data_IF_208933986636
#
_entry.id   IF_208933986636
#
_cell.length_a   1.000
_cell.length_b   1.000
_cell.length_c   1.000
_cell.angle_alpha   90.00
_cell.angle_beta   90.00
_cell.angle_gamma   90.00
#
_symmetry.space_group_name_H-M   'P 1'
#
loop_
_entity.id
_entity.type
_entity.pdbx_description
1 polymer ?
#
# COMPACT_ATOMS: atom_id res chain seq x y z
N UNK A 1 -35.07 -0.33 3.18
CA UNK A 1 -33.80 -0.32 3.86
C UNK A 1 -33.95 0.30 4.93
N UNK A 2 -32.92 0.79 6.06
CA UNK A 2 -33.07 1.16 6.85
C UNK A 2 -32.39 2.76 6.77
N UNK A 3 -32.22 3.77 7.65
CA UNK A 3 -31.43 4.82 7.55
C UNK A 3 -30.03 4.91 7.02
N UNK A 4 -29.33 4.35 7.94
CA UNK A 4 -27.94 3.48 7.63
C UNK A 4 -27.57 3.14 6.42
N UNK A 5 -28.36 2.36 6.26
CA UNK A 5 -28.10 1.88 4.79
C UNK A 5 -28.61 2.87 3.34
N UNK A 6 -29.43 3.57 3.33
CA UNK A 6 -29.50 4.90 2.19
C UNK A 6 -28.77 5.97 2.60
N UNK A 7 -27.72 6.32 4.01
CA UNK A 7 -27.18 7.11 3.72
C UNK A 7 -25.84 7.16 3.09
N UNK A 8 -25.53 5.56 3.66
CA UNK A 8 -24.02 4.88 2.68
C UNK A 8 -24.19 4.81 1.34
N UNK A 9 -25.44 3.96 0.95
CA UNK A 9 -25.79 4.30 -0.90
C UNK A 9 -26.17 5.25 -1.73
N UNK A 10 -25.97 6.54 -0.80
CA UNK A 10 -26.88 7.16 -1.42
C UNK A 10 -25.74 8.63 -2.67
N UNK A 11 -24.64 8.19 -2.39
CA UNK A 11 -23.43 8.87 -3.53
C UNK A 11 -23.00 7.77 -4.48
N UNK A 12 -23.35 6.63 -4.30
CA UNK A 12 -23.16 5.46 -5.26
C UNK A 12 -24.17 5.59 -6.46
N UNK A 13 -25.79 5.65 -5.73
CA UNK A 13 -27.15 5.77 -6.23
C UNK A 13 -26.68 7.25 -7.21
N UNK A 14 -26.53 8.52 -6.62
CA UNK A 14 -26.61 9.52 -7.83
C UNK A 14 -25.83 9.59 -8.61
N UNK A 15 -24.46 8.76 -8.16
CA UNK A 15 -23.20 9.22 -9.24
C UNK A 15 -23.70 7.71 -10.49
N UNK A 16 -24.82 7.73 -10.46
CA UNK A 16 -25.10 6.36 -11.04
C UNK A 16 -24.45 4.93 -11.99
N UNK A 17 -23.36 5.25 -10.32
CA UNK A 17 -22.46 4.02 -10.37
C UNK A 17 -22.97 2.14 -10.44
N UNK A 18 -24.58 2.16 -10.16
CA UNK A 18 -24.63 1.28 -9.73
C UNK A 18 -26.02 1.16 -10.70
N UNK A 19 -25.94 0.42 -11.81
CA UNK A 19 -27.08 -0.24 -12.72
C UNK A 19 -27.66 -1.30 -12.40
N UNK A 20 -27.41 -1.75 -11.00
CA UNK A 20 -27.85 -2.93 -10.25
C UNK A 20 -28.62 -2.69 -8.92
N UNK A 21 -28.97 -0.72 -8.66
CA UNK A 21 -29.63 -1.18 -7.02
C UNK A 21 -30.97 -0.90 -7.15
N UNK A 22 -31.09 -1.07 -5.96
CA UNK A 22 -32.65 -1.26 -5.30
C UNK A 22 -33.21 -0.33 -5.01
N UNK A 23 -33.44 0.43 -6.82
CA UNK A 23 -33.79 1.98 -7.03
C UNK A 23 -35.27 2.29 -6.29
N UNK A 24 -36.53 1.12 -6.53
CA UNK A 24 -37.61 1.44 -5.75
C UNK A 24 -37.13 1.33 -4.02
N UNK A 25 -36.64 0.39 -3.38
CA UNK A 25 -36.76 1.06 -2.25
C UNK A 25 -35.98 2.04 -2.32
N UNK A 26 -35.27 2.70 -2.53
CA UNK A 26 -34.41 4.00 -2.68
C UNK A 26 -35.82 4.74 -2.33
N UNK A 27 -35.99 4.52 -3.71
CA UNK A 27 -37.53 5.67 -3.57
C UNK A 27 -37.92 5.53 -2.73
N UNK A 28 -38.69 4.39 -2.33
CA UNK A 28 -40.21 4.07 -1.45
C UNK A 28 -39.46 4.63 0.32
N UNK A 29 -38.07 4.51 0.46
CA UNK A 29 -37.40 5.08 1.69
C UNK A 29 -37.49 6.37 2.20
N UNK A 30 -37.09 7.41 0.59
CA UNK A 30 -37.30 8.56 0.97
C UNK A 30 -38.82 9.60 1.20
N UNK A 31 -39.63 8.59 0.49
CA UNK A 31 -41.16 8.77 0.63
C UNK A 31 -41.62 8.66 2.06
N UNK A 32 -40.94 7.56 2.68
CA UNK A 32 -41.62 7.77 4.14
C UNK A 32 -40.85 7.88 4.86
N UNK A 33 -39.52 8.51 4.85
CA UNK A 33 -38.76 9.08 5.89
C UNK A 33 -38.34 10.17 5.93
N UNK A 34 -38.77 11.20 6.58
CA UNK A 34 -38.53 12.97 6.59
C UNK A 34 -36.71 12.99 6.94
N UNK A 35 -36.23 12.41 7.38
CA UNK A 35 -34.91 12.08 8.08
C UNK A 35 -34.33 12.21 6.43
N UNK A 36 -34.32 11.63 6.09
CA UNK A 36 -33.61 10.99 4.57
C UNK A 36 -33.87 12.31 3.79
N UNK A 37 -35.26 12.27 3.49
CA UNK A 37 -35.57 13.03 2.66
C UNK A 37 -35.10 14.81 2.54
N UNK A 38 -34.88 15.05 3.81
CA UNK A 38 -33.76 16.42 4.35
C UNK A 38 -32.82 16.09 4.14
N UNK A 39 -32.06 15.19 4.33
CA UNK A 39 -30.51 14.68 3.98
C UNK A 39 -30.55 14.79 2.41
N UNK A 40 -31.45 14.07 1.64
CA UNK A 40 -31.24 14.33 0.32
C UNK A 40 -31.48 15.96 0.34
N UNK A 41 -32.07 16.53 0.69
CA UNK A 41 -32.82 17.80 -0.38
C UNK A 41 -31.18 18.81 0.31
N UNK A 42 -30.59 18.32 0.98
CA UNK A 42 -29.77 19.26 1.68
C UNK A 42 -28.34 18.77 0.75
N UNK A 43 -28.46 17.77 0.51
CA UNK A 43 -26.90 16.95 -0.35
C UNK A 43 -27.10 17.72 -2.14
N UNK A 44 -28.53 17.15 -2.11
CA UNK A 44 -28.96 17.99 -3.74
C UNK A 44 -28.53 19.56 -3.91
N UNK A 45 -29.02 20.68 -2.63
CA UNK A 45 -28.57 21.75 -2.41
C UNK A 45 -27.12 22.33 -3.00
N UNK A 46 -26.35 21.66 -1.96
CA UNK A 46 -25.23 21.94 -1.67
C UNK A 46 -24.52 21.30 -3.42
N UNK A 47 -25.15 20.51 -3.86
CA UNK A 47 -24.46 20.15 -5.14
C UNK A 47 -24.94 21.49 -6.20
N UNK A 48 -25.91 22.20 -6.21
CA UNK A 48 -26.22 23.06 -6.68
C UNK A 48 -25.28 24.30 -6.75
N UNK A 49 -24.92 24.52 -5.58
CA UNK A 49 -24.32 25.31 -4.64
C UNK A 49 -22.77 25.20 -5.86
N UNK A 50 -22.24 24.08 -5.84
CA UNK A 50 -21.17 23.99 -6.73
C UNK A 50 -21.24 24.03 -7.74
N UNK A 51 -22.54 23.82 -8.31
CA UNK A 51 -22.35 23.58 -9.94
C UNK A 51 -22.41 25.39 -10.31
N UNK A 52 -22.67 25.82 -9.26
CA UNK A 52 -22.95 27.73 -9.72
C UNK A 52 -21.75 28.42 -9.50
N UNK A 53 -20.62 27.86 -9.12
CA UNK A 53 -19.47 28.39 -9.08
C UNK A 53 -19.31 28.75 -11.10
N UNK A 54 -18.34 29.34 -10.56
CA UNK A 54 -17.50 29.66 -12.29
C UNK A 54 -16.51 29.07 -12.88
N UNK A 55 -17.14 28.36 -14.02
CA UNK A 55 -16.45 27.71 -14.77
C UNK A 55 -14.69 28.16 -14.76
N UNK A 56 -13.96 26.60 -14.07
CA UNK A 56 -12.44 26.85 -14.45
C UNK A 56 -12.25 27.72 -15.13
N UNK A 57 -11.18 28.32 -15.90
CA UNK A 57 -10.28 28.13 -16.71
C UNK A 57 -9.00 27.38 -16.56
N UNK A 58 -9.57 26.63 -18.55
CA UNK A 58 -8.76 25.49 -18.87
C UNK A 58 -8.09 25.70 -19.78
N UNK A 59 -6.16 25.54 -19.29
CA UNK A 59 -5.44 25.60 -19.89
C UNK A 59 -6.05 25.18 -21.65
N UNK A 60 -5.30 25.69 -22.85
CA UNK A 60 -5.06 24.79 -23.97
C UNK A 60 -5.22 23.63 -24.19
N UNK A 61 -3.97 23.56 -23.49
CA UNK A 61 -3.23 21.66 -23.70
C UNK A 61 -4.50 20.89 -22.59
N UNK A 62 -5.23 21.15 -22.05
CA UNK A 62 -6.02 20.22 -21.08
C UNK A 62 -6.93 19.19 -21.64
N UNK A 63 -7.70 19.49 -22.94
CA UNK A 63 -8.15 18.70 -23.48
C UNK A 63 -7.03 17.20 -24.26
N UNK A 64 -6.09 17.57 -25.34
CA UNK A 64 -5.16 16.87 -25.44
C UNK A 64 -4.22 15.63 -24.49
N UNK A 65 -4.07 16.09 -22.93
CA UNK A 65 -4.03 15.90 -21.70
C UNK A 65 -4.54 14.83 -21.34
N UNK A 66 -5.50 15.43 -21.62
CA UNK A 66 -6.70 14.72 -20.62
C UNK A 66 -7.23 13.24 -21.54
N UNK A 67 -7.14 13.44 -22.57
CA UNK A 67 -7.48 12.59 -23.86
C UNK A 67 -6.21 11.49 -23.74
N UNK A 68 -5.11 12.07 -23.60
CA UNK A 68 -4.16 11.22 -23.29
C UNK A 68 -3.80 10.64 -22.38
N UNK A 69 -4.43 10.84 -20.93
CA UNK A 69 -4.61 10.05 -19.89
C UNK A 69 -5.57 9.07 -19.50
N UNK A 70 -6.67 9.66 -19.94
CA UNK A 70 -7.54 8.67 -20.55
C UNK A 70 -6.64 7.14 -21.14
N UNK A 71 -6.65 7.44 -22.26
CA UNK A 71 -6.13 6.00 -22.92
C UNK A 71 -5.07 4.85 -22.21
N UNK A 72 -4.34 6.06 -21.26
CA UNK A 72 -3.12 5.19 -20.60
C UNK A 72 -4.06 4.52 -18.96
N UNK A 73 -4.87 5.15 -18.73
CA UNK A 73 -5.82 4.79 -17.48
C UNK A 73 -6.09 3.22 -16.95
N UNK A 74 -6.55 3.03 -18.38
CA UNK A 74 -7.47 1.50 -18.74
C UNK A 74 -5.85 0.47 -18.87
N UNK A 75 -4.93 0.60 -19.70
CA UNK A 75 -4.04 0.48 -19.38
C UNK A 75 -3.24 -0.22 -18.38
N UNK A 76 -2.81 0.88 -17.45
CA UNK A 76 -2.58 0.87 -15.98
C UNK A 76 -3.14 -0.25 -15.33
N UNK A 77 -4.84 0.21 -15.27
CA UNK A 77 -5.85 -0.77 -14.44
C UNK A 77 -5.59 -2.60 -14.99
N UNK A 78 -5.30 -2.65 -16.41
CA UNK A 78 -4.87 -4.34 -17.03
C UNK A 78 -4.10 -4.53 -16.54
N UNK A 79 -2.74 -3.43 -16.15
CA UNK A 79 -1.50 -3.89 -15.93
C UNK A 79 -1.63 -3.72 -14.25
N UNK A 80 -2.19 -3.42 -13.17
CA UNK A 80 -2.56 -3.69 -11.97
C UNK A 80 -3.25 -4.76 -11.54
N UNK A 81 -4.12 -5.08 -12.45
CA UNK A 81 -5.16 -6.21 -12.71
C UNK A 81 -4.34 -7.40 -12.64
N UNK A 82 -3.33 -7.35 -14.00
CA UNK A 82 -2.43 -8.79 -14.39
C UNK A 82 -1.25 -8.76 -13.39
N UNK A 83 -0.83 -7.69 -12.78
CA UNK A 83 0.46 -7.70 -11.93
C UNK A 83 0.16 -8.89 -10.16
N UNK A 84 -0.94 -9.41 -10.39
CA UNK A 84 -1.53 -10.23 -9.07
C UNK A 84 -2.14 -10.94 -9.42
N UNK A 85 -1.78 -11.85 -10.86
CA UNK A 85 -2.70 -13.00 -11.46
C UNK A 85 -1.49 -13.96 -11.99
N UNK A 86 -0.85 -14.07 -10.48
CA UNK A 86 0.00 -15.51 -10.68
C UNK A 86 -0.93 -16.32 -11.42
N UNK A 87 -0.98 -17.15 -12.63
CA UNK A 87 -2.09 -18.01 -12.67
C UNK A 87 -2.01 -19.04 -11.42
N UNK A 88 -3.20 -19.99 -10.84
CA UNK A 88 -3.12 -20.88 -10.14
C UNK A 88 -2.37 -21.96 -10.50
N UNK A 89 -2.13 -22.42 -11.59
CA UNK A 89 -1.16 -23.55 -11.75
C UNK A 89 0.31 -22.66 -11.10
N UNK A 90 0.95 -21.78 -11.17
CA UNK A 90 2.49 -21.05 -10.49
C UNK A 90 2.29 -21.38 -8.79
N UNK A 91 1.04 -20.85 -8.57
CA UNK A 91 0.97 -21.03 -6.57
C UNK A 91 1.04 -22.76 -6.98
N UNK A 92 0.57 -23.67 -7.11
CA UNK A 92 0.55 -25.06 -7.32
C UNK A 92 1.50 -25.53 -7.34
N UNK A 93 2.43 -25.49 -8.59
CA UNK A 93 3.88 -25.42 -9.25
C UNK A 93 4.66 -25.41 -7.93
N UNK A 94 4.66 -24.37 -7.10
CA UNK A 94 5.60 -23.86 -6.59
C UNK A 94 5.37 -24.47 -5.00
N UNK A 95 4.14 -24.38 -4.83
CA UNK A 95 4.03 -25.38 -3.27
C UNK A 95 4.26 -26.95 -3.41
N UNK A 96 4.31 -27.37 -4.32
CA UNK A 96 4.94 -29.12 -4.86
C UNK A 96 6.10 -29.05 -5.11
N UNK A 97 6.82 -27.68 -5.76
CA UNK A 97 8.51 -28.44 -5.50
C UNK A 97 8.95 -27.97 -3.65
N UNK A 98 8.04 -26.93 -2.83
CA UNK A 98 8.37 -26.58 -1.87
C UNK A 98 8.27 -28.12 -0.85
N UNK A 99 6.71 -29.19 -1.08
CA UNK A 99 6.37 -30.16 -0.37
C UNK A 99 7.75 -31.19 -1.10
N UNK A 100 8.19 -31.43 -1.89
CA UNK A 100 9.49 -32.19 -2.13
C UNK A 100 10.43 -32.20 -1.59
N UNK A 101 10.52 -30.92 -1.88
CA UNK A 101 11.89 -30.38 -0.97
C UNK A 101 12.02 -30.76 1.02
N UNK A 102 10.93 -30.47 1.13
CA UNK A 102 11.00 -30.65 2.94
C UNK A 102 11.01 -32.02 2.85
N UNK A 103 10.38 -32.83 2.24
CA UNK A 103 10.66 -34.64 2.09
C UNK A 103 12.13 -35.28 1.74
N UNK A 104 12.79 -34.13 1.04
CA UNK A 104 13.57 -35.07 0.76
C UNK A 104 14.58 -35.51 1.84
N UNK A 105 15.11 -35.56 3.28
CA UNK A 105 15.44 -35.76 3.75
C UNK A 105 15.18 -37.24 4.09
N UNK A 106 14.09 -37.80 4.59
CA UNK A 106 13.33 -38.59 4.95
C UNK A 106 13.44 -39.63 3.59
N UNK A 107 13.40 -39.53 2.51
CA UNK A 107 13.51 -40.25 1.81
C UNK A 107 14.87 -40.80 1.52
N UNK A 108 16.21 -40.37 1.82
CA UNK A 108 16.80 -40.18 1.81
C UNK A 108 18.20 -40.79 2.87
N UNK A 109 17.16 -41.84 3.85
CA UNK A 109 17.87 -42.05 5.17
C UNK A 109 18.15 -44.00 5.22
N UNK A 110 19.83 -43.58 4.35
CA UNK A 110 21.08 -44.04 4.44
C UNK A 110 22.04 -43.38 4.89
N UNK A 111 21.69 -42.96 6.42
CA UNK A 111 22.56 -41.91 6.94
C UNK A 111 23.76 -43.03 7.21
N UNK A 112 25.21 -43.29 6.86
CA UNK A 112 26.11 -43.53 7.59
C UNK A 112 26.08 -43.77 9.07
N UNK A 113 26.01 -44.97 9.67
CA UNK A 113 25.84 -44.83 11.41
C UNK A 113 27.57 -44.84 11.87
N UNK A 114 28.19 -43.34 12.10
CA UNK A 114 29.44 -42.97 12.34
C UNK A 114 29.38 -43.07 14.16
N UNK A 115 29.96 -44.13 14.15
CA UNK A 115 29.97 -44.59 16.06
C UNK A 115 31.56 -43.62 16.58
N UNK A 116 31.10 -42.90 17.25
CA UNK A 116 31.58 -41.90 18.07
C UNK A 116 32.17 -42.43 19.40
N UNK A 117 33.56 -42.73 19.67
CA UNK A 117 33.58 -42.94 20.77
C UNK A 117 33.23 -41.88 21.96
N UNK A 118 32.88 -42.40 23.18
CA UNK A 118 32.26 -41.50 24.00
C UNK A 118 33.26 -40.38 24.49
N UNK A 119 33.17 -39.32 24.39
CA UNK A 119 33.93 -38.46 25.24
C UNK A 119 34.00 -38.77 26.52
N UNK A 120 35.02 -38.38 27.31
CA UNK A 120 34.99 -38.84 29.28
C UNK A 120 35.69 -37.55 29.40
N UNK A 121 34.29 -36.70 29.60
CA UNK A 121 34.60 -35.17 30.63
C UNK A 121 35.17 -35.56 31.97
N UNK A 122 36.54 -35.51 32.11
CA UNK A 122 36.93 -35.62 33.64
C UNK A 122 37.00 -34.13 33.96
N UNK A 123 36.12 -33.78 34.97
CA UNK A 123 36.61 -32.10 35.58
C UNK A 123 36.24 -31.14 34.86
N UNK A 124 35.49 -30.36 35.47
CA UNK A 124 34.91 -29.04 34.52
C UNK A 124 36.26 -27.68 35.16
N UNK A 125 36.56 -26.79 34.26
CA UNK A 125 37.77 -26.42 34.32
C UNK A 125 37.29 -24.72 35.28
N UNK A 126 37.77 -24.97 35.99
CA UNK A 126 37.45 -23.07 36.94
C UNK A 126 37.19 -22.23 36.31
N UNK A 127 36.74 -21.25 36.69
CA UNK A 127 36.17 -20.06 35.98
C UNK A 127 36.71 -19.10 36.32
N UNK A 128 38.05 -18.33 35.49
CA UNK A 128 38.47 -17.01 36.14
C UNK A 128 37.41 -15.94 35.96
N UNK A 129 37.14 -15.20 36.46
CA UNK A 129 35.89 -13.91 36.69
C UNK A 129 36.26 -12.96 35.10
N UNK A 130 35.23 -13.20 34.46
CA UNK A 130 35.68 -12.38 33.24
C UNK A 130 34.72 -11.03 33.53
N UNK A 131 36.05 -9.63 33.11
CA UNK A 131 35.39 -7.98 33.43
C UNK A 131 34.91 -7.83 32.38
N UNK A 132 33.85 -7.19 32.77
CA UNK A 132 32.77 -6.43 31.79
C UNK A 132 33.11 -5.26 30.76
N UNK A 133 32.99 -5.36 29.71
CA UNK A 133 33.85 -4.74 28.42
C UNK A 133 32.90 -3.49 28.71
N UNK A 134 33.28 -2.29 29.23
CA UNK A 134 32.88 -0.73 29.33
C UNK A 134 32.05 -0.78 27.48
N UNK A 135 30.45 -0.33 27.99
CA UNK A 135 29.91 0.50 26.71
C UNK A 135 30.33 1.53 26.30
N UNK A 136 30.75 1.22 24.70
CA UNK A 136 30.94 2.45 24.04
C UNK A 136 29.96 3.54 24.15
N UNK A 137 30.51 5.09 23.48
CA UNK A 137 29.36 6.03 24.19
C UNK A 137 28.57 6.45 22.40
N UNK A 138 27.48 5.72 22.68
CA UNK A 138 26.43 5.84 21.42
C UNK A 138 26.39 7.33 20.49
N UNK A 139 27.34 7.71 19.98
CA UNK A 139 27.14 8.33 19.03
C UNK A 139 25.69 9.36 18.81
N UNK A 140 24.87 10.06 19.05
CA UNK A 140 24.04 11.20 18.82
C UNK A 140 23.66 11.41 17.39
N UNK A 141 23.11 10.70 16.73
CA UNK A 141 22.38 10.91 15.52
C UNK A 141 21.75 12.53 15.18
N UNK A 142 21.82 13.78 14.60
CA UNK A 142 21.38 14.69 14.54
C UNK A 142 19.95 14.28 14.11
N UNK A 143 18.56 14.04 14.74
CA UNK A 143 17.49 14.04 14.22
C UNK A 143 17.44 15.46 13.64
N UNK A 144 16.32 15.43 12.53
CA UNK A 144 16.38 17.22 12.49
C UNK A 144 15.11 17.47 13.81
N UNK A 145 15.14 18.57 13.96
CA UNK A 145 13.96 18.71 15.15
C UNK A 145 12.54 18.97 13.80
N UNK A 146 12.05 18.01 14.27
CA UNK A 146 10.20 18.02 13.37
C UNK A 146 9.83 19.42 14.07
N UNK A 147 9.67 20.29 13.80
CA UNK A 147 9.08 22.39 14.58
C UNK A 147 7.67 21.49 14.31
N UNK A 148 6.89 20.87 14.84
CA UNK A 148 5.10 21.10 14.98
C UNK A 148 4.29 21.81 14.76
N UNK A 149 4.58 23.26 14.95
CA UNK A 149 4.14 24.40 15.41
C UNK A 149 3.73 25.18 14.36
N UNK A 150 4.75 24.50 13.06
CA UNK A 150 4.81 25.21 11.85
C UNK A 150 3.74 23.86 10.85
N UNK A 151 2.42 24.24 10.67
CA UNK A 151 1.89 22.75 10.08
C UNK A 151 2.52 22.25 9.12
N UNK A 152 2.01 20.96 9.11
CA UNK A 152 2.43 20.00 8.00
C UNK A 152 1.76 20.67 6.70
N UNK A 153 0.67 21.19 6.31
CA UNK A 153 0.21 22.11 5.20
C UNK A 153 0.90 23.29 5.14
N UNK A 154 1.49 24.04 6.00
CA UNK A 154 1.98 25.49 5.77
C UNK A 154 3.62 25.32 4.93
N UNK A 155 4.28 23.88 5.07
CA UNK A 155 5.87 23.90 4.42
C UNK A 155 5.51 23.11 3.44
N UNK A 156 5.04 23.43 2.03
CA UNK A 156 5.05 22.95 0.82
C UNK A 156 6.05 21.88 0.69
N UNK A 157 7.53 22.35 1.33
CA UNK A 157 8.68 21.29 0.61
C UNK A 157 8.57 19.70 2.00
N UNK A 158 7.78 20.14 2.69
CA UNK A 158 7.64 18.94 4.04
C UNK A 158 6.81 17.78 2.99
N UNK A 159 5.87 18.10 2.61
CA UNK A 159 4.78 17.49 2.16
C UNK A 159 5.35 16.82 0.12
N UNK A 160 6.00 17.41 -0.39
CA UNK A 160 6.97 16.82 -1.50
C UNK A 160 8.13 15.92 -0.87
N UNK A 161 8.56 16.30 0.21
CA UNK A 161 9.77 15.38 0.95
C UNK A 161 9.50 14.35 1.77
N UNK A 162 7.99 13.66 1.77
CA UNK A 162 7.25 12.68 2.20
C UNK A 162 5.94 11.89 1.27
N UNK A 163 6.23 12.42 0.12
CA UNK A 163 5.18 12.28 -0.87
C UNK A 163 5.99 10.67 -1.64
N UNK A 164 5.47 9.83 -2.62
CA UNK A 164 6.05 9.30 -3.32
C UNK A 164 6.17 9.58 -4.53
N UNK A 165 6.08 10.64 -4.71
CA UNK A 165 6.91 11.36 -5.96
C UNK A 165 8.56 11.75 -5.55
N UNK A 166 8.47 12.08 -4.04
CA UNK A 166 10.24 11.75 -3.91
C UNK A 166 10.86 11.00 -4.16
N UNK A 167 10.29 9.91 -3.70
CA UNK A 167 10.82 8.64 -3.49
C UNK A 167 11.47 8.64 -4.69
N UNK A 168 10.29 8.44 -5.91
CA UNK A 168 10.55 7.98 -7.33
C UNK A 168 11.67 8.58 -7.81
N UNK A 169 12.06 10.06 -7.44
CA UNK A 169 13.30 10.90 -7.80
C UNK A 169 14.52 10.44 -7.34
N UNK A 170 14.48 10.49 -5.68
CA UNK A 170 16.03 9.75 -5.09
C UNK A 170 15.96 8.10 -5.78
N UNK A 171 15.37 7.47 -6.27
CA UNK A 171 15.71 5.92 -6.57
C UNK A 171 16.11 6.03 -8.16
N UNK A 172 15.77 7.03 -9.09
CA UNK A 172 16.02 6.81 -10.24
C UNK A 172 17.34 8.05 -10.22
N UNK A 173 17.88 8.40 -8.97
CA UNK A 173 19.47 9.16 -9.14
C UNK A 173 20.28 8.44 -8.43
N UNK A 174 19.95 7.34 -7.48
CA UNK A 174 20.59 5.81 -7.67
C UNK A 174 21.18 5.08 -8.14
N UNK A 175 20.17 4.41 -9.57
CA UNK A 175 20.07 3.91 -10.47
C UNK A 175 20.77 4.23 -11.75
N UNK A 176 20.61 5.85 -11.78
CA UNK A 176 21.68 6.36 -12.56
C UNK A 176 23.29 6.62 -12.07
N UNK A 177 23.79 6.23 -10.64
CA UNK A 177 25.04 6.11 -10.14
C UNK A 177 25.57 4.99 -10.32
N UNK A 178 24.99 4.06 -10.35
CA UNK A 178 25.32 2.54 -10.24
C UNK A 178 25.85 2.62 -12.24
N UNK A 179 25.14 2.62 -13.35
CA UNK A 179 25.58 2.25 -14.23
C UNK A 179 26.76 3.13 -14.67
N UNK A 180 27.40 4.62 -14.03
CA UNK A 180 28.53 5.02 -14.50
C UNK A 180 29.76 4.39 -13.56
N UNK A 181 29.67 2.87 -12.91
CA UNK A 181 30.74 2.68 -12.10
C UNK A 181 30.92 1.30 -12.80
N UNK A 182 30.30 1.18 -13.83
CA UNK A 182 30.49 0.37 -14.64
C UNK A 182 31.10 -0.38 -15.68
N UNK A 183 31.85 0.91 -15.93
CA UNK A 183 32.33 0.89 -17.68
C UNK A 183 34.21 1.58 -17.33
N UNK A 184 34.70 1.13 -16.19
CA UNK A 184 36.32 1.35 -15.89
C UNK A 184 36.95 0.02 -15.69
#
# INVERSE_FOLDING_TARGET
MNCSDYVGALTDHLDASVIEGDVRGFEAHVESCPSCSRYLAVVEKGAEVLRALPEPELSEDFGPRLQHRLYHVDDEAALYGAASATPALTVVGMAFLFTVIAWSPTLWQRAPEIVLEPIVVNQPPVQLPVRPVSAMPRGASPRPGFDFERGLWEDQSLLYEYSPLSQRYRQRSRVRRAQIDQDR
#
